data_IF_413291920271
#
_entry.id   IF_413291920271
#
_cell.length_a   1.000
_cell.length_b   1.000
_cell.length_c   1.000
_cell.angle_alpha   90.00
_cell.angle_beta   90.00
_cell.angle_gamma   90.00
#
_symmetry.space_group_name_H-M   'P 1'
#
loop_
_entity.id
_entity.type
_entity.pdbx_description
1 polymer ?
#
# COMPACT_ATOMS: atom_id res chain seq x y z
N UNK A 1 11.04 50.14 41.76
CA UNK A 1 11.47 48.65 41.93
C UNK A 1 10.31 47.75 40.36
N UNK A 2 11.06 47.45 39.28
CA UNK A 2 9.97 46.69 37.89
C UNK A 2 10.24 45.23 38.83
N UNK A 3 9.78 43.82 38.83
CA UNK A 3 9.71 43.30 38.77
C UNK A 3 9.25 41.91 37.82
N UNK A 4 10.34 41.69 36.72
CA UNK A 4 9.45 41.52 35.21
C UNK A 4 9.39 39.47 36.21
N UNK A 5 7.98 39.10 35.42
CA UNK A 5 7.42 37.90 35.77
C UNK A 5 7.76 37.51 33.98
N UNK A 6 8.98 36.43 34.27
CA UNK A 6 8.84 35.26 33.10
C UNK A 6 7.83 34.15 33.58
N UNK A 7 6.87 34.46 32.66
CA UNK A 7 5.87 33.21 32.36
C UNK A 7 5.57 33.45 30.68
N UNK A 8 6.35 32.60 29.97
CA UNK A 8 5.83 31.79 28.59
C UNK A 8 6.87 31.03 28.08
N UNK A 9 7.26 29.86 28.80
CA UNK A 9 7.96 28.82 27.78
C UNK A 9 7.46 27.25 28.18
N UNK A 10 6.90 26.59 28.81
CA UNK A 10 6.23 25.78 29.37
C UNK A 10 5.40 24.75 28.28
N UNK A 11 4.45 25.98 28.47
CA UNK A 11 2.61 25.51 27.57
C UNK A 11 3.40 24.96 26.13
N UNK A 12 3.93 25.95 25.26
CA UNK A 12 4.47 25.90 24.06
C UNK A 12 5.07 24.62 22.86
N UNK A 13 5.75 24.12 24.41
CA UNK A 13 6.74 23.03 24.20
C UNK A 13 5.87 21.60 24.05
N UNK A 14 4.50 21.17 25.42
CA UNK A 14 4.00 19.90 25.59
C UNK A 14 2.93 20.38 24.62
N UNK A 15 2.49 21.52 23.93
CA UNK A 15 1.88 21.40 22.71
C UNK A 15 1.98 20.92 21.42
N UNK A 16 3.60 21.34 21.51
CA UNK A 16 4.08 20.38 20.25
C UNK A 16 4.66 19.44 20.59
N UNK A 17 5.21 18.86 21.37
CA UNK A 17 5.33 17.26 21.90
C UNK A 17 4.14 16.15 20.97
N UNK A 18 2.68 16.94 22.17
CA UNK A 18 1.46 16.07 21.88
C UNK A 18 0.82 15.73 20.01
N UNK A 19 0.81 17.07 19.46
CA UNK A 19 0.61 17.28 17.92
C UNK A 19 1.46 16.37 17.27
N UNK A 20 2.87 15.79 17.30
CA UNK A 20 4.19 15.56 16.83
C UNK A 20 3.62 13.76 17.08
N UNK A 21 2.93 13.28 18.14
CA UNK A 21 2.78 11.91 18.35
C UNK A 21 1.59 11.29 17.61
N UNK A 22 0.48 12.21 17.91
CA UNK A 22 -1.05 12.29 17.36
C UNK A 22 -0.43 12.04 15.60
N UNK A 23 0.42 12.70 15.09
CA UNK A 23 0.09 12.69 13.46
C UNK A 23 0.96 11.01 12.93
N UNK A 24 1.73 10.56 13.92
CA UNK A 24 2.73 9.49 13.69
C UNK A 24 1.92 8.24 14.06
N UNK A 25 0.25 8.51 15.08
CA UNK A 25 -0.36 7.62 15.11
C UNK A 25 -1.33 7.37 13.74
N UNK A 26 -1.70 8.45 13.02
CA UNK A 26 -2.64 9.01 12.03
C UNK A 26 -1.86 8.44 10.62
N UNK A 27 -0.52 8.02 10.44
CA UNK A 27 0.60 7.49 9.47
C UNK A 27 0.05 5.81 9.81
N UNK A 28 0.32 5.42 11.02
CA UNK A 28 0.44 4.10 11.39
C UNK A 28 -1.16 3.45 11.33
N UNK A 29 -1.93 4.06 11.31
CA UNK A 29 -3.46 3.96 11.82
C UNK A 29 -3.48 3.68 9.90
N UNK A 30 -3.04 4.15 9.13
CA UNK A 30 -3.77 4.57 7.40
C UNK A 30 -2.96 2.43 6.93
N UNK A 31 -1.99 2.70 7.28
CA UNK A 31 -1.28 1.15 6.72
C UNK A 31 -1.61 0.54 7.61
N UNK A 32 -2.24 0.20 8.68
CA UNK A 32 -2.44 -0.99 9.59
C UNK A 32 -4.34 -0.95 9.12
N UNK A 33 -4.65 -0.05 8.36
CA UNK A 33 -6.35 -0.42 7.90
C UNK A 33 -6.33 -1.21 6.50
N UNK A 34 -5.56 -0.64 5.79
CA UNK A 34 -4.61 -1.05 4.57
C UNK A 34 -5.00 -2.47 4.80
N UNK A 35 -4.16 -3.02 5.90
CA UNK A 35 -3.40 -4.31 6.10
C UNK A 35 -4.50 -5.41 6.54
N UNK A 36 -5.30 -5.28 7.49
CA UNK A 36 -6.20 -5.30 8.08
C UNK A 36 -7.36 -6.08 6.93
N UNK A 37 -7.44 -5.06 5.61
CA UNK A 37 -8.92 -4.75 4.70
C UNK A 37 -7.83 -5.96 3.74
N UNK A 38 -6.55 -6.18 3.29
CA UNK A 38 -5.76 -6.94 3.01
C UNK A 38 -5.84 -8.41 3.03
N UNK A 39 -5.48 -8.81 4.61
CA UNK A 39 -5.57 -10.07 5.21
C UNK A 39 -7.34 -9.99 5.59
N UNK A 40 -7.94 -9.19 5.35
CA UNK A 40 -9.45 -9.99 5.57
C UNK A 40 -10.08 -10.26 4.04
N UNK A 41 -9.07 -10.11 3.24
CA UNK A 41 -9.77 -10.68 1.62
C UNK A 41 -9.89 -12.28 1.46
N UNK A 42 -10.95 -12.52 1.05
CA UNK A 42 -11.06 -13.80 0.48
C UNK A 42 -10.79 -14.07 -1.02
N UNK A 43 -9.19 -14.87 -0.97
CA UNK A 43 -8.83 -15.07 -2.30
C UNK A 43 -9.88 -16.03 -3.07
N UNK A 44 -10.15 -15.60 -4.16
CA UNK A 44 -11.32 -16.10 -5.74
C UNK A 44 -10.70 -17.84 -6.02
N UNK A 45 -9.37 -17.17 -6.07
CA UNK A 45 -8.33 -18.44 -6.81
C UNK A 45 -8.19 -17.90 -8.11
N UNK A 46 -9.04 -16.83 -8.86
CA UNK A 46 -8.92 -16.15 -10.00
C UNK A 46 -7.63 -14.97 -9.32
N UNK A 47 -6.34 -15.41 -10.14
CA UNK A 47 -5.15 -14.59 -9.91
C UNK A 47 -4.70 -13.10 -10.64
N UNK A 48 -5.57 -12.92 -11.55
CA UNK A 48 -5.86 -11.57 -12.05
C UNK A 48 -6.40 -10.89 -11.11
N UNK A 49 -7.92 -11.09 -11.15
CA UNK A 49 -8.95 -10.65 -10.29
C UNK A 49 -8.47 -10.40 -8.24
N UNK A 50 -7.38 -11.49 -7.98
CA UNK A 50 -7.00 -11.49 -6.98
C UNK A 50 -5.89 -10.46 -6.78
N UNK A 51 -5.04 -10.45 -7.79
CA UNK A 51 -4.14 -9.04 -7.96
C UNK A 51 -4.50 -7.86 -7.78
N UNK A 52 -5.55 -8.10 -8.84
CA UNK A 52 -6.18 -6.26 -9.04
C UNK A 52 -6.94 -5.56 -7.91
N UNK A 53 -8.23 -6.89 -6.47
CA UNK A 53 -8.65 -6.88 -5.52
C UNK A 53 -7.59 -5.77 -4.43
N UNK A 54 -6.73 -6.74 -4.13
CA UNK A 54 -5.91 -6.63 -3.55
C UNK A 54 -4.88 -5.23 -3.68
N UNK A 55 -4.34 -5.33 -5.01
CA UNK A 55 -3.26 -4.00 -5.30
C UNK A 55 -4.69 -2.73 -5.05
N UNK A 56 -5.74 -2.76 -5.05
CA UNK A 56 -6.75 -1.12 -5.14
C UNK A 56 -6.59 -0.93 -3.60
N UNK A 57 -6.89 -1.74 -2.32
CA UNK A 57 -7.11 -1.44 -1.65
C UNK A 57 -5.16 -1.12 -0.78
N UNK A 58 -4.49 -1.62 -1.44
CA UNK A 58 -2.96 -1.66 -1.14
C UNK A 58 -2.45 0.16 -1.50
N UNK A 59 -2.80 0.26 -2.92
CA UNK A 59 -2.79 1.90 -3.32
C UNK A 59 -3.88 2.54 -2.44
N UNK A 60 -4.69 2.16 -2.17
CA UNK A 60 -5.09 3.13 -0.56
C UNK A 60 -4.99 3.24 0.38
N UNK A 61 -4.05 1.94 1.05
CA UNK A 61 -3.21 2.72 2.29
C UNK A 61 -2.36 4.30 1.47
N UNK A 62 -1.30 4.16 0.73
CA UNK A 62 -0.82 4.86 0.08
C UNK A 62 -1.39 6.23 -0.12
N UNK A 63 -2.60 6.60 -0.73
CA UNK A 63 -3.23 7.72 -1.14
C UNK A 63 -3.88 8.10 0.43
N UNK A 64 -4.02 7.30 1.79
CA UNK A 64 -4.39 7.67 3.20
C UNK A 64 -3.25 8.47 3.74
N UNK A 65 -2.48 7.67 3.44
CA UNK A 65 -0.81 8.16 4.51
C UNK A 65 -0.06 9.53 3.81
N UNK A 66 -0.26 9.15 1.92
CA UNK A 66 0.02 10.65 1.58
C UNK A 66 -0.99 11.84 2.17
N UNK A 67 -2.46 11.65 2.09
CA UNK A 67 -3.30 12.84 2.71
C UNK A 67 -2.67 12.91 4.35
N UNK A 68 -2.16 12.32 4.86
CA UNK A 68 -1.86 12.53 6.45
C UNK A 68 -0.77 13.53 6.34
N UNK A 69 0.56 13.34 5.35
CA UNK A 69 1.53 14.08 5.41
C UNK A 69 1.42 15.06 4.68
N UNK A 70 0.43 14.93 4.20
CA UNK A 70 0.22 16.41 3.12
C UNK A 70 -0.45 17.66 4.28
N UNK A 71 -1.07 17.56 5.13
CA UNK A 71 -1.41 18.30 6.30
C UNK A 71 -1.08 18.60 7.21
N UNK A 72 0.29 17.73 7.68
CA UNK A 72 1.54 18.42 8.91
C UNK A 72 2.79 18.39 8.58
N UNK A 73 3.75 17.37 7.41
CA UNK A 73 4.53 17.58 6.61
C UNK A 73 5.20 18.30 6.41
N UNK A 74 6.55 19.28 6.66
CA UNK A 74 7.10 20.19 6.26
C UNK A 74 8.29 20.26 5.06
N UNK A 75 8.64 19.35 4.80
CA UNK A 75 9.88 19.22 3.27
C UNK A 75 8.48 19.04 2.28
N UNK A 76 9.31 20.10 1.51
CA UNK A 76 8.87 19.73 0.32
C UNK A 76 9.21 19.18 -1.05
N UNK A 77 10.43 18.23 -0.67
CA UNK A 77 10.35 17.23 -1.49
C UNK A 77 9.27 15.95 -1.33
N UNK A 78 9.14 15.75 -0.25
CA UNK A 78 8.25 14.83 0.51
C UNK A 78 6.84 14.90 0.12
N UNK A 79 6.44 16.48 0.55
CA UNK A 79 5.25 16.59 0.15
C UNK A 79 4.93 16.57 -1.60
N UNK A 80 5.57 16.51 -2.32
CA UNK A 80 5.27 16.59 -3.74
C UNK A 80 5.20 15.49 -4.19
N UNK A 81 6.72 14.53 -3.38
CA UNK A 81 6.15 12.87 -3.41
C UNK A 81 4.58 12.62 -3.39
N UNK A 82 4.32 13.04 -2.17
CA UNK A 82 2.89 12.87 -1.80
C UNK A 82 1.45 12.79 -2.80
N UNK A 83 1.71 14.74 -2.99
CA UNK A 83 0.91 15.14 -3.97
C UNK A 83 1.09 14.17 -5.61
N UNK A 84 2.09 13.44 -5.84
CA UNK A 84 2.28 12.54 -6.94
C UNK A 84 1.19 11.54 -6.75
N UNK A 85 1.48 10.71 -5.29
CA UNK A 85 0.99 9.52 -4.76
C UNK A 85 -0.66 10.33 -5.53
N UNK A 86 -1.04 11.03 -4.61
CA UNK A 86 -2.75 11.31 -4.80
C UNK A 86 -3.28 11.34 -6.40
N UNK A 87 -2.44 12.10 -7.38
CA UNK A 87 -2.66 11.97 -8.05
C UNK A 87 -2.76 11.12 -9.39
N UNK A 88 -1.59 10.00 -8.77
CA UNK A 88 -1.21 8.82 -9.99
C UNK A 88 -2.09 8.01 -9.81
N UNK A 89 -2.04 7.35 -8.15
CA UNK A 89 -2.46 5.72 -7.37
C UNK A 89 -3.83 6.04 -7.81
N UNK A 90 -4.86 6.56 -7.70
CA UNK A 90 -6.20 6.54 -8.33
C UNK A 90 -6.30 6.08 -9.60
N UNK A 91 -5.69 6.57 -10.39
CA UNK A 91 -5.79 6.32 -11.91
C UNK A 91 -5.39 4.85 -12.34
N UNK A 92 -4.48 4.18 -11.76
CA UNK A 92 -3.77 2.94 -11.49
C UNK A 92 -5.20 1.85 -10.76
N UNK A 93 -5.67 2.04 -9.65
CA UNK A 93 -7.33 2.18 -9.29
C UNK A 93 -8.21 1.50 -10.28
N UNK A 94 -8.24 2.68 -10.90
CA UNK A 94 -9.43 2.75 -12.02
C UNK A 94 -9.24 1.73 -12.96
N UNK A 95 -7.96 1.91 -13.45
CA UNK A 95 -7.53 0.48 -14.15
C UNK A 95 -7.81 -0.79 -14.43
N UNK A 96 -6.99 -0.62 -12.77
CA UNK A 96 -7.54 -2.10 -12.27
C UNK A 96 -9.00 -2.58 -11.75
N UNK A 97 -9.83 -1.69 -11.34
CA UNK A 97 -11.55 -1.59 -11.28
C UNK A 97 -11.90 -2.35 -12.53
N UNK A 98 -11.98 -1.44 -14.14
CA UNK A 98 -12.00 -1.41 -15.21
C UNK A 98 -11.65 -3.08 -15.30
N UNK A 99 -10.37 -3.64 -15.12
CA UNK A 99 -10.61 -5.31 -15.50
C UNK A 99 -11.13 -6.23 -14.58
N UNK A 100 -11.67 -5.81 -13.33
CA UNK A 100 -12.29 -6.31 -12.60
C UNK A 100 -13.85 -6.55 -13.02
N UNK A 101 -14.42 -5.66 -13.56
CA UNK A 101 -15.62 -5.11 -13.91
C UNK A 101 -15.94 -5.61 -15.68
N UNK A 102 -14.78 -5.46 -16.03
CA UNK A 102 -15.19 -6.24 -18.12
C UNK A 102 -15.06 -7.50 -17.77
N UNK A 103 -14.51 -8.44 -17.04
CA UNK A 103 -14.99 -9.79 -16.82
C UNK A 103 -16.35 -9.85 -15.85
N UNK A 104 -17.26 -9.26 -15.48
CA UNK A 104 -18.07 -9.55 -14.87
C UNK A 104 -19.44 -9.80 -15.72
N UNK A 105 -19.05 -8.64 -16.92
CA UNK A 105 -19.97 -8.64 -18.41
C UNK A 105 -19.98 -10.01 -19.32
N UNK A 106 -18.60 -10.27 -19.44
CA UNK A 106 -18.45 -10.85 -20.15
C UNK A 106 -18.88 -12.46 -19.95
N UNK A 107 -19.03 -12.55 -17.98
CA UNK A 107 -19.44 -14.13 -17.47
C UNK A 107 -20.97 -13.94 -17.10
N UNK A 108 -21.62 -13.06 -17.29
CA UNK A 108 -23.06 -12.58 -17.13
C UNK A 108 -23.27 -12.67 -18.55
N UNK A 109 -23.18 -12.47 -19.56
CA UNK A 109 -23.34 -13.41 -21.05
C UNK A 109 -23.02 -14.66 -21.62
N UNK A 110 -22.36 -15.17 -20.96
CA UNK A 110 -22.12 -16.43 -20.85
C UNK A 110 -22.90 -17.62 -19.73
N UNK A 111 -23.22 -16.61 -19.10
CA UNK A 111 -24.51 -17.66 -17.88
C UNK A 111 -25.51 -18.26 -17.90
N UNK A 112 -25.36 -19.76 -19.06
CA UNK A 112 -26.56 -20.78 -19.01
C UNK A 112 -25.51 -22.27 -19.68
N UNK A 113 -25.02 -22.40 -18.44
CA UNK A 113 -24.36 -24.17 -18.84
C UNK A 113 -23.80 -24.69 -16.98
N UNK A 114 -24.24 -25.73 -17.48
CA UNK A 114 -24.41 -26.51 -15.84
C UNK A 114 -23.38 -27.19 -15.37
N UNK A 115 -22.68 -26.52 -14.28
CA UNK A 115 -21.94 -27.54 -13.11
C UNK A 115 -22.32 -28.69 -12.47
N UNK A 116 -22.56 -29.92 -13.23
CA UNK A 116 -22.79 -31.35 -11.96
C UNK A 116 -21.61 -30.75 -10.73
N UNK A 117 -21.38 -31.12 -9.94
CA UNK A 117 -20.16 -31.56 -8.84
C UNK A 117 -19.88 -32.89 -8.98
N UNK A 118 -18.79 -33.59 -9.04
CA UNK A 118 -18.26 -35.02 -8.85
C UNK A 118 -17.07 -34.81 -7.70
N UNK A 119 -16.87 -35.34 -6.89
CA UNK A 119 -15.78 -35.74 -5.59
C UNK A 119 -15.37 -36.43 -6.15
N UNK A 120 -14.05 -36.49 -5.98
CA UNK A 120 -12.86 -37.28 -4.69
C UNK A 120 -11.39 -36.84 -4.64
N UNK A 121 -10.64 -36.28 -4.10
CA UNK A 121 -9.21 -36.52 -3.69
C UNK A 121 -7.98 -36.89 -4.14
N UNK A 122 -7.06 -36.40 -5.39
CA UNK A 122 -6.36 -37.05 -5.60
C UNK A 122 -4.90 -35.85 -5.41
N UNK A 123 -4.15 -35.66 -4.06
CA UNK A 123 -2.78 -34.84 -4.04
C UNK A 123 -2.24 -34.07 -5.57
N UNK A 124 -3.03 -33.56 -6.07
CA UNK A 124 -2.29 -32.84 -7.84
C UNK A 124 -1.84 -31.66 -7.17
N UNK A 125 -0.13 -31.60 -7.09
CA UNK A 125 1.05 -30.35 -7.08
C UNK A 125 -0.74 -29.00 -7.03
N UNK A 126 -0.06 -28.09 -6.21
CA UNK A 126 -0.82 -27.29 -6.04
C UNK A 126 -0.60 -26.23 -7.35
N UNK A 127 -2.01 -26.04 -7.47
CA UNK A 127 -2.48 -25.14 -8.74
C UNK A 127 -1.80 -23.87 -8.68
N UNK A 128 -1.32 -22.98 -9.95
CA UNK A 128 -0.81 -21.87 -9.87
C UNK A 128 -1.87 -20.67 -9.29
N UNK A 129 -3.06 -21.00 -8.98
CA UNK A 129 -3.73 -19.70 -7.91
C UNK A 129 -3.48 -20.28 -6.68
N UNK A 130 -3.78 -21.20 -6.29
CA UNK A 130 -2.68 -22.03 -4.92
C UNK A 130 -1.39 -21.44 -4.50
N UNK A 131 -0.68 -21.47 -5.55
CA UNK A 131 0.67 -20.71 -5.26
C UNK A 131 0.75 -19.57 -5.43
N UNK A 132 0.18 -18.53 -6.26
CA UNK A 132 -0.46 -17.22 -6.42
C UNK A 132 -0.75 -16.99 -4.56
N UNK A 133 -1.84 -17.70 -4.04
CA UNK A 133 -1.95 -17.38 -2.78
C UNK A 133 -1.46 -17.91 -1.55
N UNK A 134 -0.55 -18.31 -1.73
CA UNK A 134 0.48 -18.29 -0.69
C UNK A 134 1.59 -17.25 -0.61
N UNK A 135 2.01 -17.39 -2.21
CA UNK A 135 2.83 -16.14 -2.56
C UNK A 135 2.36 -14.53 -1.52
N UNK A 136 1.27 -14.27 -2.23
CA UNK A 136 0.51 -13.70 -1.53
C UNK A 136 0.02 -13.38 -0.24
N UNK A 137 0.04 -14.58 0.40
CA UNK A 137 -0.12 -14.31 2.07
C UNK A 137 1.75 -14.19 2.40
N UNK A 138 2.80 -14.49 1.68
CA UNK A 138 3.63 -14.56 2.34
C UNK A 138 4.24 -13.25 2.08
N UNK A 139 4.26 -12.43 0.92
CA UNK A 139 4.30 -11.14 1.10
C UNK A 139 3.28 -10.27 2.14
N UNK A 140 2.35 -10.22 2.15
CA UNK A 140 1.73 -9.83 3.47
C UNK A 140 1.81 -9.81 4.90
N UNK A 141 2.36 -11.03 5.30
CA UNK A 141 3.18 -11.72 6.31
C UNK A 141 3.99 -10.52 6.57
N UNK A 142 5.42 -10.91 5.34
CA UNK A 142 6.30 -9.99 5.42
C UNK A 142 6.52 -8.10 5.88
N UNK A 143 5.11 -7.39 4.99
CA UNK A 143 4.67 -6.65 4.88
C UNK A 143 3.99 -5.67 6.58
N UNK A 144 3.38 -6.96 7.36
CA UNK A 144 3.04 -6.89 8.62
C UNK A 144 4.31 -7.15 9.97
N UNK A 145 4.81 -7.76 9.38
CA UNK A 145 6.18 -8.13 10.93
C UNK A 145 7.37 -6.35 10.37
N UNK A 146 7.38 -5.96 9.01
CA UNK A 146 8.28 -4.81 8.59
C UNK A 146 7.53 -3.63 9.77
N UNK A 147 6.09 -3.58 9.10
CA UNK A 147 5.23 -2.69 9.98
C UNK A 147 4.83 -2.58 11.51
N UNK A 148 5.16 -3.46 11.88
CA UNK A 148 5.20 -3.74 13.78
C UNK A 148 6.43 -3.52 13.80
N UNK A 149 7.53 -3.46 13.40
CA UNK A 149 8.68 -3.30 13.52
C UNK A 149 9.75 -1.62 13.55
N UNK A 150 8.56 -1.26 12.69
CA UNK A 150 9.03 0.24 12.00
C UNK A 150 9.14 1.02 13.38
N UNK A 151 10.24 1.73 12.97
CA UNK A 151 10.69 2.58 14.05
C UNK A 151 10.47 4.09 14.02
N UNK A 152 9.26 4.56 14.70
CA UNK A 152 8.73 6.09 14.47
C UNK A 152 9.54 7.10 15.07
N UNK A 153 10.28 8.14 14.31
CA UNK A 153 11.12 9.16 14.92
C UNK A 153 10.30 10.15 14.91
N UNK A 154 9.33 10.34 15.14
CA UNK A 154 8.24 12.05 15.52
C UNK A 154 8.66 12.80 14.36
N UNK A 155 9.12 12.54 13.41
CA UNK A 155 9.82 13.54 12.63
C UNK A 155 8.78 13.02 10.99
N UNK A 156 7.22 13.34 10.75
CA UNK A 156 6.30 12.77 9.83
C UNK A 156 6.78 12.55 8.60
N UNK A 157 7.74 13.54 8.10
CA UNK A 157 8.29 13.58 6.38
C UNK A 157 9.48 12.28 6.74
N UNK A 158 10.00 12.06 7.76
CA UNK A 158 11.06 10.51 7.74
C UNK A 158 10.01 9.36 8.07
N UNK A 159 9.13 9.92 8.83
CA UNK A 159 8.13 8.47 9.00
C UNK A 159 7.58 8.11 7.87
N UNK A 160 6.66 8.91 7.09
CA UNK A 160 6.31 8.76 5.97
C UNK A 160 7.24 8.24 4.73
N UNK A 161 8.48 8.66 4.28
CA UNK A 161 9.42 8.27 3.59
C UNK A 161 9.82 6.66 3.80
N UNK A 162 10.13 6.46 5.07
CA UNK A 162 10.80 5.22 5.46
C UNK A 162 9.43 4.14 5.00
N UNK A 163 8.25 4.38 5.75
CA UNK A 163 7.03 3.32 5.57
C UNK A 163 6.62 3.21 4.07
N UNK A 164 6.67 4.78 3.24
CA UNK A 164 5.98 4.80 1.78
C UNK A 164 7.28 3.73 1.58
N UNK A 165 8.70 3.58 1.31
CA UNK A 165 10.10 2.82 0.80
C UNK A 165 9.36 1.32 1.38
N UNK A 166 9.04 0.75 2.36
CA UNK A 166 8.62 -0.64 2.27
C UNK A 166 6.98 -0.90 2.14
N UNK A 167 6.05 0.17 2.22
CA UNK A 167 5.04 -0.10 1.13
C UNK A 167 4.91 -0.47 -0.41
N UNK A 168 5.83 0.49 -0.51
CA UNK A 168 6.27 0.30 -2.60
C UNK A 168 7.08 -1.03 -2.57
N UNK A 169 7.95 -1.37 -1.61
CA UNK A 169 8.47 -2.89 -2.39
C UNK A 169 7.61 -3.61 -2.05
N UNK A 170 6.63 -3.64 -1.34
CA UNK A 170 5.21 -4.87 -1.65
C UNK A 170 4.73 -4.75 -2.70
N UNK A 171 4.52 -3.36 -2.98
CA UNK A 171 3.72 -2.97 -4.32
C UNK A 171 4.77 -3.73 -5.45
N UNK A 172 6.09 -3.71 -5.45
CA UNK A 172 6.44 -4.49 -7.05
C UNK A 172 6.93 -5.91 -6.56
N UNK A 173 6.06 -6.72 -5.07
CA UNK A 173 6.50 -7.81 -4.81
C UNK A 173 5.08 -8.44 -5.60
N UNK A 174 4.39 -8.21 -5.66
CA UNK A 174 2.89 -8.05 -5.61
C UNK A 174 2.75 -8.09 -7.12
N UNK A 175 3.14 -7.38 -7.51
CA UNK A 175 3.03 -7.03 -9.35
C UNK A 175 4.36 -8.29 -9.47
N UNK A 176 4.96 -8.68 -9.05
CA UNK A 176 6.01 -9.90 -9.58
C UNK A 176 5.20 -10.85 -9.61
N UNK A 177 4.64 -10.98 -8.37
CA UNK A 177 3.44 -12.52 -8.41
C UNK A 177 2.83 -12.34 -9.58
N UNK A 178 1.87 -11.12 -9.72
CA UNK A 178 0.71 -10.89 -10.77
C UNK A 178 1.33 -11.11 -12.32
N UNK A 179 2.99 -10.80 -12.25
CA UNK A 179 3.74 -11.19 -13.99
C UNK A 179 4.16 -12.69 -13.98
N UNK A 180 4.16 -13.29 -13.14
CA UNK A 180 4.55 -14.74 -12.88
C UNK A 180 3.57 -15.48 -12.88
N UNK A 181 2.07 -15.54 -12.54
CA UNK A 181 1.09 -16.36 -12.50
C UNK A 181 -0.39 -15.48 -13.19
N UNK A 182 -0.15 -14.68 -13.43
CA UNK A 182 -1.53 -14.40 -13.93
C UNK A 182 -1.60 -14.29 -15.42
N UNK A 183 -3.01 -14.37 -16.13
CA UNK A 183 -2.82 -15.02 -17.66
C UNK A 183 -3.15 -13.49 -18.27
N UNK A 184 -4.45 -12.76 -17.18
CA UNK A 184 -4.45 -11.75 -18.63
C UNK A 184 -3.48 -10.53 -19.08
N UNK A 185 -3.12 -10.09 -20.42
CA UNK A 185 -2.08 -9.52 -20.66
C UNK A 185 -1.96 -8.21 -20.13
N UNK A 186 -3.36 -7.42 -20.72
CA UNK A 186 -3.77 -6.53 -20.05
C UNK A 186 -2.88 -5.90 -18.43
N UNK A 187 -3.59 -7.17 -17.39
CA UNK A 187 -3.11 -7.10 -16.22
C UNK A 187 -1.81 -6.89 -15.73
N UNK A 188 -1.04 -7.97 -16.39
CA UNK A 188 0.46 -8.12 -16.33
C UNK A 188 1.34 -6.80 -16.81
N UNK A 189 0.61 -6.13 -18.09
CA UNK A 189 1.53 -4.98 -17.99
C UNK A 189 1.11 -3.95 -17.48
N UNK A 190 -0.09 -3.98 -16.71
CA UNK A 190 -0.55 -2.78 -15.42
C UNK A 190 0.50 -2.72 -14.09
N UNK A 191 0.44 -4.50 -14.09
CA UNK A 191 1.54 -5.03 -12.92
C UNK A 191 2.80 -4.10 -13.17
N UNK A 192 3.13 -4.61 -14.49
CA UNK A 192 5.09 -3.97 -14.65
C UNK A 192 4.94 -2.45 -14.56
N UNK A 193 4.02 -1.75 -15.04
CA UNK A 193 3.58 -0.50 -14.94
C UNK A 193 4.09 0.16 -13.38
N UNK A 194 3.20 -0.26 -12.43
CA UNK A 194 2.88 -0.56 -10.97
C UNK A 194 4.68 -0.50 -10.76
N UNK A 195 5.07 -1.47 -10.85
CA UNK A 195 6.67 -2.04 -10.52
C UNK A 195 7.65 -0.99 -10.91
N UNK A 196 7.29 -0.32 -12.25
CA UNK A 196 8.43 0.43 -12.70
C UNK A 196 8.16 1.54 -11.78
N UNK A 197 6.53 2.36 -11.98
CA UNK A 197 6.50 3.72 -10.96
C UNK A 197 6.89 3.64 -9.69
N UNK A 198 6.42 2.29 -8.93
CA UNK A 198 7.10 2.21 -7.57
C UNK A 198 8.81 2.44 -7.32
N UNK A 199 9.14 1.68 -8.28
CA UNK A 199 10.76 1.68 -8.25
C UNK A 199 11.66 3.12 -8.21
N UNK A 200 10.49 3.79 -8.94
CA UNK A 200 10.99 5.33 -9.23
C UNK A 200 10.96 5.91 -7.85
N UNK A 201 9.82 5.79 -7.47
CA UNK A 201 9.53 6.69 -5.85
C UNK A 201 10.36 6.45 -4.83
N UNK A 202 10.49 4.81 -4.91
CA UNK A 202 11.81 4.03 -3.61
C UNK A 202 12.71 4.94 -3.83
N UNK A 203 13.26 5.22 -5.26
CA UNK A 203 14.55 5.57 -5.81
C UNK A 203 14.40 7.67 -4.88
N UNK A 204 13.62 8.06 -5.28
CA UNK A 204 13.12 9.16 -4.68
C UNK A 204 13.24 9.25 -3.23
N UNK A 205 12.06 8.63 -3.23
CA UNK A 205 12.99 8.44 -1.31
C UNK A 205 13.60 7.99 -0.46
N UNK A 206 14.79 7.08 -0.97
CA UNK A 206 15.68 6.48 -0.92
C UNK A 206 17.25 7.84 -0.65
N UNK A 207 17.15 8.46 -2.08
CA UNK A 207 17.59 9.78 -2.04
C UNK A 207 17.45 10.72 -1.42
N UNK A 208 16.26 11.19 -0.99
CA UNK A 208 15.92 12.11 0.15
C UNK A 208 16.36 11.33 1.62
N UNK A 209 15.89 10.02 1.71
CA UNK A 209 16.75 10.15 3.28
C UNK A 209 18.07 9.80 3.21
N UNK A 210 19.41 9.60 2.34
CA UNK A 210 20.43 9.57 2.30
C UNK A 210 20.94 11.27 2.50
N UNK A 211 20.05 12.49 2.10
CA UNK A 211 20.54 13.63 2.18
C UNK A 211 20.24 13.85 3.29
N UNK A 212 19.23 13.63 3.94
CA UNK A 212 18.49 14.43 5.46
C UNK A 212 19.17 13.59 6.61
N UNK A 213 20.06 13.12 6.62
CA UNK A 213 20.73 11.64 7.78
C UNK A 213 21.90 12.42 8.58
N UNK A 214 21.52 13.98 8.71
CA UNK A 214 22.13 15.23 9.66
C UNK A 214 21.31 15.93 10.35
#
# INVERSE_FOLDING_TARGET
MKTSIIFTSIFVALALCHASAFVADDLHQSMSKMMQKMKSMKMTGDVDKDFANMMIEHHQGAIDAANVVLKSGKDPKINAIAKKIVAEQPKDQQNLRLHISAEHKTNAEKGSEHATHGNNPISAPPSKGNQFTNEMKNILNQMDLKMKNMNMTANVDHDFASMMIDHHKVATDMAQAETKYGKVVEVKLLAKKIMSDSQKEISELQKWMNGHHK
#
